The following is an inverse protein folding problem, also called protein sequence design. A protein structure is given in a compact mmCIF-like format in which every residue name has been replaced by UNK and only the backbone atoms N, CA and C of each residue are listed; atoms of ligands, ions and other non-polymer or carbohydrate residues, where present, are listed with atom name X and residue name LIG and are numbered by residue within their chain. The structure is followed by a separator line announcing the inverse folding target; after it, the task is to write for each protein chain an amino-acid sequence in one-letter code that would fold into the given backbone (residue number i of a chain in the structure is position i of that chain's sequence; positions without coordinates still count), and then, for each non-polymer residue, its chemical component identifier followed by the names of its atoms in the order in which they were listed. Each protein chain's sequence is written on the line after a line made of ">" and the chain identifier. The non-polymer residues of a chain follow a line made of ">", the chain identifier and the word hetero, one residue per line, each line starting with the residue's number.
data_IF_189720495854
#
_entry.id   IF_189720495854
#
_cell.length_a   1.000
_cell.length_b   1.000
_cell.length_c   1.000
_cell.angle_alpha   90.00
_cell.angle_beta   90.00
_cell.angle_gamma   90.00
#
_symmetry.space_group_name_H-M   'P 1'
#
loop_
_entity.id
_entity.type
_entity.pdbx_description
1 polymer ?
#
# COMPACT_ATOMS: atom_id res chain seq x y z
N UNK A 1 7.91 36.20 14.67
CA UNK A 1 7.25 36.15 13.63
C UNK A 1 7.62 34.48 13.07
N UNK A 2 6.68 33.30 13.83
CA UNK A 2 6.90 32.20 13.59
C UNK A 2 6.43 31.67 12.23
N UNK A 3 7.04 31.46 11.00
CA UNK A 3 6.34 30.82 9.43
C UNK A 3 6.17 29.56 10.03
N UNK A 4 4.51 29.17 9.98
CA UNK A 4 4.37 27.97 10.04
C UNK A 4 4.39 27.42 8.67
N UNK A 5 5.55 26.01 8.37
CA UNK A 5 5.31 25.26 7.23
C UNK A 5 4.41 24.36 7.26
N UNK A 6 3.07 24.51 6.25
CA UNK A 6 2.28 23.37 5.69
C UNK A 6 3.14 22.37 5.43
N UNK A 7 2.30 21.09 5.86
CA UNK A 7 2.90 19.66 5.44
C UNK A 7 2.54 19.53 3.90
N UNK A 8 3.47 18.92 2.99
CA UNK A 8 3.51 18.56 1.72
C UNK A 8 1.95 17.64 1.77
N UNK A 9 0.75 18.14 1.24
CA UNK A 9 -0.16 17.02 0.99
C UNK A 9 0.42 16.09 -0.10
N UNK A 10 0.69 14.79 0.18
CA UNK A 10 0.71 13.36 -0.47
C UNK A 10 -0.54 12.97 -0.86
N UNK A 11 0.02 13.70 -2.61
CA UNK A 11 -1.04 13.44 -3.17
C UNK A 11 -0.52 12.68 -4.27
N UNK A 12 -1.64 10.92 -3.70
CA UNK A 12 -1.32 9.55 -4.03
C UNK A 12 -0.64 9.61 -5.61
N UNK A 13 -0.05 9.42 -6.07
CA UNK A 13 -0.06 9.21 -7.46
C UNK A 13 -1.06 8.21 -7.73
N UNK A 14 -2.24 8.06 -8.29
CA UNK A 14 -3.32 7.17 -8.80
C UNK A 14 -2.82 6.34 -10.00
N UNK A 15 -3.09 4.67 -10.02
CA UNK A 15 -2.57 3.75 -10.91
C UNK A 15 -2.85 4.18 -11.76
N UNK A 16 -2.33 4.56 -13.07
CA UNK A 16 -2.64 5.16 -14.51
C UNK A 16 -3.41 3.72 -14.82
N UNK A 17 -4.30 4.18 -15.25
CA UNK A 17 -5.51 3.33 -16.09
C UNK A 17 -5.25 2.82 -16.85
N UNK A 18 -5.64 1.30 -17.66
CA UNK A 18 -5.44 0.74 -18.65
C UNK A 18 -5.39 1.24 -20.33
N UNK A 19 -6.08 1.88 -20.55
CA UNK A 19 -6.38 2.91 -21.40
C UNK A 19 -5.34 3.75 -21.62
N UNK A 20 -4.72 4.07 -20.57
CA UNK A 20 -3.40 4.72 -20.65
C UNK A 20 -2.10 4.09 -20.87
N UNK A 21 -2.34 3.17 -20.23
CA UNK A 21 -0.87 2.22 -20.46
C UNK A 21 -0.84 1.88 -22.10
N UNK A 22 -2.29 0.91 -22.65
CA UNK A 22 -1.76 0.85 -24.37
C UNK A 22 -1.73 2.01 -24.91
N UNK A 23 -2.19 2.82 -24.93
CA UNK A 23 -1.64 4.43 -25.45
C UNK A 23 0.13 4.89 -25.41
N UNK A 24 0.37 4.32 -24.23
CA UNK A 24 1.71 4.51 -24.14
C UNK A 24 2.73 3.49 -24.99
N UNK A 25 2.48 2.39 -24.65
CA UNK A 25 2.87 1.64 -25.53
C UNK A 25 3.04 1.75 -27.21
N UNK A 26 1.15 1.56 -27.30
CA UNK A 26 1.63 2.43 -29.25
C UNK A 26 2.69 3.71 -29.45
N UNK A 27 2.29 4.47 -28.52
CA UNK A 27 3.55 5.58 -28.79
C UNK A 27 4.66 5.57 -28.66
N UNK A 28 5.16 4.60 -27.93
CA UNK A 28 6.52 4.29 -27.76
C UNK A 28 7.17 3.72 -29.23
N UNK A 29 5.84 2.38 -29.54
CA UNK A 29 6.10 1.85 -30.93
C UNK A 29 6.90 3.18 -32.25
N UNK A 30 6.11 4.55 -32.05
CA UNK A 30 6.10 5.41 -33.19
C UNK A 30 7.70 6.04 -32.50
N UNK A 31 8.18 5.37 -32.00
CA UNK A 31 9.62 6.55 -31.32
C UNK A 31 9.51 7.79 -30.57
N UNK A 32 8.96 8.30 -30.19
CA UNK A 32 9.13 10.05 -29.53
C UNK A 32 9.71 9.26 -27.77
N UNK A 33 10.41 10.70 -27.45
CA UNK A 33 10.86 10.49 -26.33
C UNK A 33 10.28 10.30 -25.38
N UNK A 34 10.69 9.28 -24.14
CA UNK A 34 9.73 9.46 -23.33
C UNK A 34 9.44 10.81 -22.15
N UNK A 35 9.84 11.85 -22.41
CA UNK A 35 9.82 12.95 -21.80
C UNK A 35 8.62 13.46 -22.28
N UNK A 36 8.67 13.44 -24.13
CA UNK A 36 7.19 13.78 -24.50
C UNK A 36 5.87 12.89 -24.19
N UNK A 37 6.31 11.41 -24.15
CA UNK A 37 5.41 11.02 -23.46
C UNK A 37 4.88 11.45 -22.47
N UNK A 38 5.55 11.67 -21.22
CA UNK A 38 5.13 11.92 -20.57
C UNK A 38 4.67 13.01 -19.87
N UNK A 39 4.76 14.24 -20.82
CA UNK A 39 4.00 15.65 -20.35
C UNK A 39 2.92 15.09 -21.52
N UNK A 40 2.34 14.66 -22.38
CA UNK A 40 1.10 14.37 -23.16
C UNK A 40 0.28 13.79 -22.11
N UNK A 41 1.15 12.72 -21.00
CA UNK A 41 -0.02 11.68 -20.35
C UNK A 41 -0.07 12.64 -19.04
N UNK A 42 0.49 13.88 -18.92
CA UNK A 42 0.41 14.50 -17.31
C UNK A 42 1.42 13.49 -16.16
N UNK A 43 2.56 12.73 -16.80
CA UNK A 43 3.17 11.67 -15.80
C UNK A 43 4.73 11.88 -15.61
N UNK A 44 5.20 11.32 -14.92
CA UNK A 44 7.12 11.73 -14.95
C UNK A 44 7.39 10.72 -15.55
N UNK A 45 8.42 11.05 -16.43
CA UNK A 45 9.64 9.53 -17.35
C UNK A 45 9.26 8.86 -16.59
N UNK A 46 9.76 8.47 -15.26
CA UNK A 46 9.89 6.77 -14.54
C UNK A 46 8.32 6.25 -15.04
N UNK A 47 7.81 6.72 -14.46
CA UNK A 47 6.08 6.32 -14.95
C UNK A 47 6.41 5.32 -16.91
N UNK A 48 6.28 6.36 -17.30
CA UNK A 48 6.59 6.02 -18.64
C UNK A 48 7.18 4.81 -19.15
N UNK A 49 8.97 5.22 -18.95
CA UNK A 49 9.80 3.62 -18.58
C UNK A 49 9.36 2.84 -18.11
N UNK A 50 8.60 2.40 -17.10
CA UNK A 50 8.23 1.53 -16.47
C UNK A 50 6.89 0.92 -17.33
N UNK A 51 6.04 1.54 -17.61
CA UNK A 51 5.07 1.20 -18.91
C UNK A 51 5.73 -0.06 -20.21
N UNK A 52 6.53 0.63 -20.55
CA UNK A 52 7.64 0.69 -21.59
C UNK A 52 8.54 -0.71 -21.09
N UNK A 53 8.97 -0.58 -20.33
CA UNK A 53 10.29 -1.71 -19.59
C UNK A 53 9.53 -3.18 -19.08
N UNK A 54 8.44 -2.58 -18.39
CA UNK A 54 7.74 -3.94 -18.07
C UNK A 54 6.26 -3.55 -18.29
N UNK A 55 5.98 -4.14 -19.84
CA UNK A 55 4.36 -4.47 -20.54
C UNK A 55 3.78 -5.05 -19.44
N UNK A 56 2.76 -4.57 -19.37
CA UNK A 56 1.92 -5.19 -17.92
C UNK A 56 2.25 -6.46 -17.47
N UNK A 57 2.31 -6.45 -15.91
CA UNK A 57 2.21 -7.66 -15.39
C UNK A 57 1.07 -8.44 -15.91
N UNK A 58 0.84 -9.30 -16.98
CA UNK A 58 -0.68 -10.41 -16.99
C UNK A 58 -0.19 -10.83 -15.49
N UNK A 59 -1.23 -10.35 -15.21
CA UNK A 59 -1.51 -10.65 -13.59
C UNK A 59 -2.88 -12.02 -13.95
N UNK A 60 -2.41 -13.41 -13.60
CA UNK A 60 -3.22 -14.23 -13.71
C UNK A 60 -4.11 -13.42 -11.82
N UNK A 61 -5.45 -13.83 -11.91
CA UNK A 61 -5.99 -13.56 -11.11
C UNK A 61 -5.71 -13.83 -10.14
N UNK A 62 -4.78 -15.10 -9.62
CA UNK A 62 -4.81 -15.47 -8.59
C UNK A 62 -3.46 -14.72 -7.67
N UNK A 63 -2.77 -13.42 -8.82
CA UNK A 63 -1.90 -12.70 -7.24
C UNK A 63 -2.71 -11.92 -6.41
N UNK A 64 -2.04 -13.05 -5.19
CA UNK A 64 -2.52 -12.76 -3.91
C UNK A 64 -2.22 -11.20 -3.61
N UNK A 65 -3.32 -10.63 -3.11
CA UNK A 65 -3.02 -9.29 -2.23
C UNK A 65 -2.33 -9.20 -1.34
N UNK A 66 -1.33 -7.68 -1.90
CA UNK A 66 0.01 -7.80 -1.07
C UNK A 66 0.39 -7.94 0.46
N UNK A 67 0.61 -9.30 0.96
CA UNK A 67 0.29 -9.32 2.10
C UNK A 67 0.95 -8.02 3.17
N UNK A 68 -0.21 -8.12 4.18
CA UNK A 68 -0.46 -7.37 4.58
C UNK A 68 0.55 -6.89 5.77
N UNK A 69 0.64 -5.81 6.51
CA UNK A 69 1.27 -6.03 7.60
C UNK A 69 1.34 -7.19 8.57
N UNK A 70 2.33 -7.73 9.16
CA UNK A 70 2.53 -9.33 9.84
C UNK A 70 1.78 -8.67 11.03
N UNK A 71 0.83 -9.56 11.70
CA UNK A 71 0.37 -9.71 12.72
C UNK A 71 1.17 -9.18 14.25
N UNK A 72 1.01 -8.10 14.74
CA UNK A 72 1.54 -7.69 15.83
C UNK A 72 1.44 -8.70 17.06
N UNK A 73 0.38 -9.94 17.21
CA UNK A 73 0.62 -10.74 18.13
C UNK A 73 0.83 -12.11 17.34
N UNK A 74 1.04 -13.40 18.00
CA UNK A 74 1.09 -13.95 17.45
C UNK A 74 -0.21 -15.04 17.65
N UNK A 75 -0.01 -16.14 17.12
CA UNK A 75 -1.13 -17.19 17.31
C UNK A 75 -1.35 -17.41 18.20
N UNK A 76 -0.17 -17.84 19.32
CA UNK A 76 -0.37 -18.35 20.79
C UNK A 76 -0.87 -17.24 21.69
N UNK A 77 -0.03 -16.00 21.57
CA UNK A 77 -0.75 -14.92 22.19
C UNK A 77 -2.72 -14.44 21.71
N UNK A 78 -2.30 -14.80 20.79
CA UNK A 78 -3.99 -14.08 19.82
C UNK A 78 -5.29 -15.42 20.90
N UNK A 79 -4.64 -16.49 20.68
CA UNK A 79 -5.25 -18.00 21.84
C UNK A 79 -5.79 -17.52 22.92
N UNK A 80 -4.46 -17.13 23.81
CA UNK A 80 -4.22 -16.69 25.15
C UNK A 80 -5.27 -15.82 25.17
N UNK A 81 -5.69 -14.60 24.41
CA UNK A 81 -6.40 -13.62 25.01
C UNK A 81 -7.76 -13.76 24.88
N UNK A 82 -8.32 -15.10 23.58
CA UNK A 82 -10.04 -15.19 23.27
C UNK A 82 -9.81 -16.05 24.48
N UNK A 83 -9.12 -16.85 24.92
CA UNK A 83 -9.49 -17.85 26.41
C UNK A 83 -9.68 -17.05 27.27
N UNK A 84 -8.80 -16.11 27.50
CA UNK A 84 -8.69 -15.82 28.97
C UNK A 84 -10.22 -14.65 28.84
N UNK A 85 -10.74 -14.10 27.73
CA UNK A 85 -11.13 -13.25 27.56
C UNK A 85 -12.95 -13.98 27.56
N UNK A 86 -12.59 -15.07 26.91
CA UNK A 86 -14.33 -16.10 26.83
C UNK A 86 -14.57 -16.77 28.79
N UNK A 87 -13.59 -16.61 29.22
CA UNK A 87 -13.81 -16.95 30.80
C UNK A 87 -14.66 -16.13 31.39
N UNK A 88 -14.99 -14.81 31.24
CA UNK A 88 -15.19 -13.79 31.86
C UNK A 88 -15.43 -12.13 31.14
N UNK A 89 -16.14 -11.46 31.02
CA UNK A 89 -16.08 -9.74 31.31
C UNK A 89 -15.08 -8.65 31.34
N UNK A 90 -13.85 -9.62 30.87
CA UNK A 90 -12.90 -8.69 31.33
C UNK A 90 -12.70 -7.42 30.20
N UNK A 91 -12.11 -6.40 30.90
CA UNK A 91 -11.60 -5.39 29.96
C UNK A 91 -10.13 -5.62 29.55
N UNK A 92 -10.46 -4.85 28.86
CA UNK A 92 -8.96 -4.88 27.71
C UNK A 92 -7.48 -4.84 28.43
N UNK A 93 -7.75 -4.08 29.13
CA UNK A 93 -6.39 -3.37 30.32
C UNK A 93 -6.84 -4.11 30.77
N UNK A 94 -7.49 -4.44 31.88
CA UNK A 94 -7.74 -6.10 32.47
C UNK A 94 -6.52 -7.30 32.03
N UNK A 95 -7.03 -7.84 31.19
CA UNK A 95 -6.49 -8.53 29.87
C UNK A 95 -4.84 -8.55 29.40
N UNK A 96 -4.72 -7.21 29.31
CA UNK A 96 -3.51 -6.50 29.12
C UNK A 96 -2.60 -6.61 29.97
N UNK A 97 -2.95 -7.08 30.99
CA UNK A 97 -2.26 -6.55 32.46
C UNK A 97 -1.95 -7.79 33.14
N UNK A 98 -2.98 -8.91 33.17
CA UNK A 98 -3.07 -10.49 33.20
C UNK A 98 -2.15 -11.00 32.33
N UNK A 99 -1.97 -10.93 30.88
CA UNK A 99 -1.56 -11.72 30.05
C UNK A 99 0.08 -11.07 29.61
N UNK A 100 0.09 -9.90 30.76
CA UNK A 100 1.80 -9.13 30.72
C UNK A 100 2.09 -8.53 29.14
N UNK A 101 1.14 -8.72 28.52
CA UNK A 101 1.36 -8.20 26.79
C UNK A 101 1.99 -6.57 26.85
N UNK A 102 3.41 -6.87 26.19
CA UNK A 102 3.88 -5.44 25.99
C UNK A 102 3.04 -4.20 25.29
N UNK A 103 2.58 -4.72 24.42
CA UNK A 103 2.15 -4.09 22.87
C UNK A 103 0.65 -3.53 22.97
N UNK A 104 0.13 -2.23 22.94
CA UNK A 104 -0.56 -1.89 22.22
C UNK A 104 -1.28 -2.12 20.90
N UNK A 105 -2.31 -2.56 20.42
CA UNK A 105 -2.79 -2.63 19.23
C UNK A 105 -3.34 -1.01 18.50
N UNK A 106 -2.95 -0.88 17.52
CA UNK A 106 -3.41 0.37 17.11
C UNK A 106 -3.73 -0.32 15.52
N UNK A 107 -4.55 0.20 15.63
CA UNK A 107 -5.69 0.01 14.47
C UNK A 107 -5.30 1.12 13.37
#
# INVERSE_FOLDING_TARGET
>A
MHATKKPPSKKKNSRLPDRKWEKIEELHVVGPSFDTIAKKFKRCAQTVRRVVISPRPSVPPNKTKPLGRAPVLSNRETRSIVRTAAMGNLSAIKLKKLLGHPITVRW
#
